data_IF_980390832375
#
_entry.id   IF_980390832375
#
_cell.length_a   1.000
_cell.length_b   1.000
_cell.length_c   1.000
_cell.angle_alpha   90.00
_cell.angle_beta   90.00
_cell.angle_gamma   90.00
#
_symmetry.space_group_name_H-M   'P 1'
#
loop_
_entity.id
_entity.type
_entity.pdbx_description
1 polymer ?
#
# COMPACT_ATOMS: atom_id res chain seq x y z
N UNK A 1 7.34 -10.40 -15.98
CA UNK A 1 7.25 -9.44 -16.33
C UNK A 1 8.16 -8.37 -15.90
N UNK A 2 8.15 -7.12 -16.59
CA UNK A 2 8.31 -6.08 -15.74
C UNK A 2 6.75 -5.10 -15.05
N UNK A 3 7.18 -4.86 -14.41
CA UNK A 3 6.07 -4.18 -13.06
C UNK A 3 5.64 -2.90 -13.87
N UNK A 4 4.10 -3.40 -14.55
CA UNK A 4 3.54 -2.09 -14.95
C UNK A 4 2.51 -1.15 -14.32
N UNK A 5 2.65 -1.46 -13.35
CA UNK A 5 1.38 -1.05 -12.32
C UNK A 5 1.97 -1.06 -11.15
N UNK A 6 1.88 -0.18 -10.14
CA UNK A 6 2.17 -0.45 -8.81
C UNK A 6 1.03 -0.16 -8.03
N UNK A 7 0.35 -0.74 -8.02
CA UNK A 7 -1.68 -0.60 -7.48
C UNK A 7 -1.37 -2.17 -7.32
N UNK A 8 -2.31 -2.59 -6.04
CA UNK A 8 -2.80 -3.89 -5.68
C UNK A 8 -3.69 -4.28 -6.61
N UNK A 9 -3.67 -5.63 -7.17
CA UNK A 9 -4.85 -6.23 -7.81
C UNK A 9 -5.63 -7.06 -7.26
N UNK A 10 -6.93 -7.30 -7.23
CA UNK A 10 -8.01 -8.49 -7.33
C UNK A 10 -7.23 -9.69 -6.63
N UNK A 11 -6.13 -10.41 -7.92
CA UNK A 11 -5.56 -11.47 -7.94
C UNK A 11 -4.70 -11.44 -6.75
N UNK A 12 -4.12 -10.30 -5.99
CA UNK A 12 -2.98 -10.48 -4.71
C UNK A 12 -4.03 -10.48 -3.81
N UNK A 13 -4.95 -9.79 -3.90
CA UNK A 13 -5.74 -9.73 -2.34
C UNK A 13 -6.39 -11.26 -2.03
N UNK A 14 -6.63 -11.99 -3.36
CA UNK A 14 -7.36 -13.19 -2.74
C UNK A 14 -6.57 -14.17 -2.78
N UNK A 15 -5.31 -14.04 -3.47
CA UNK A 15 -4.02 -14.86 -3.08
C UNK A 15 -3.35 -14.78 -1.64
N UNK A 16 -3.60 -13.26 -1.23
CA UNK A 16 -2.85 -13.29 0.13
C UNK A 16 -3.69 -13.85 1.12
N UNK A 17 -5.19 -13.87 0.92
CA UNK A 17 -6.14 -14.66 1.97
C UNK A 17 -5.59 -16.01 1.33
N UNK A 18 -5.71 -16.29 0.49
CA UNK A 18 -5.68 -17.71 0.39
C UNK A 18 -3.95 -18.43 0.61
N UNK A 19 -3.01 -17.51 0.73
CA UNK A 19 -1.82 -18.14 1.33
C UNK A 19 -1.93 -18.27 3.03
N UNK A 20 -2.61 -17.37 3.36
CA UNK A 20 -2.96 -17.04 4.99
C UNK A 20 -4.06 -18.38 5.49
N UNK A 21 -4.82 -18.89 4.78
CA UNK A 21 -5.90 -19.63 4.97
C UNK A 21 -4.62 -21.47 4.83
N UNK A 22 -4.11 -21.20 4.25
CA UNK A 22 -3.07 -22.45 3.96
C UNK A 22 -1.96 -22.25 5.05
N UNK A 23 -1.57 -21.21 5.12
CA UNK A 23 -0.68 -21.34 7.01
C UNK A 23 -1.05 -21.81 7.72
N UNK A 24 -2.31 -21.29 7.94
CA UNK A 24 -3.04 -21.73 9.10
C UNK A 24 -3.67 -23.20 9.44
N UNK A 25 -3.71 -23.90 8.23
CA UNK A 25 -4.41 -25.22 8.23
C UNK A 25 -2.53 -26.30 8.25
N UNK A 26 -1.55 -25.81 7.77
CA UNK A 26 -0.49 -26.37 8.10
C UNK A 26 0.65 -26.60 6.85
N UNK A 27 -0.50 -26.26 5.77
CA UNK A 27 0.70 -25.96 4.42
C UNK A 27 1.64 -26.11 4.67
N UNK A 28 2.52 -26.23 3.56
CA UNK A 28 3.90 -25.81 3.14
C UNK A 28 4.49 -25.20 2.14
N UNK A 29 3.65 -25.47 0.79
CA UNK A 29 3.79 -25.02 -0.33
C UNK A 29 2.39 -24.30 -1.21
N UNK A 30 2.12 -23.40 -1.92
CA UNK A 30 1.24 -23.15 -2.69
C UNK A 30 1.46 -22.57 -4.34
N UNK A 31 0.45 -22.96 -5.06
CA UNK A 31 0.17 -22.84 -6.26
C UNK A 31 -0.60 -21.82 -6.43
N UNK A 32 -0.35 -20.26 -7.02
CA UNK A 32 -1.61 -19.85 -7.00
C UNK A 32 -1.84 -19.71 -8.84
N UNK A 33 -3.11 -19.53 -9.05
CA UNK A 33 -3.52 -20.05 -10.81
C UNK A 33 -2.47 -19.06 -11.47
N UNK A 34 -1.40 -19.95 -13.03
CA UNK A 34 -1.11 -19.04 -13.49
C UNK A 34 0.44 -18.70 -12.81
N UNK A 35 1.00 -18.84 -11.70
CA UNK A 35 2.08 -18.60 -10.75
C UNK A 35 2.93 -19.67 -10.87
N UNK A 36 4.20 -19.41 -10.07
CA UNK A 36 4.66 -20.65 -9.72
C UNK A 36 4.65 -21.03 -8.10
N UNK A 37 4.89 -21.75 -7.79
CA UNK A 37 4.64 -22.76 -7.22
C UNK A 37 5.95 -21.97 -5.61
N UNK A 38 4.82 -21.60 -4.48
CA UNK A 38 5.86 -20.73 -3.29
C UNK A 38 5.93 -21.44 -2.17
N UNK A 39 6.91 -21.70 -1.26
CA UNK A 39 6.64 -21.99 0.40
C UNK A 39 5.85 -20.96 1.13
N UNK A 40 4.74 -21.94 1.51
CA UNK A 40 4.02 -21.31 2.74
C UNK A 40 4.48 -21.48 3.90
N UNK A 41 5.10 -20.52 4.73
CA UNK A 41 5.61 -20.04 5.98
C UNK A 41 5.46 -18.82 6.38
N UNK A 42 6.24 -18.38 7.79
CA UNK A 42 6.30 -17.54 7.82
C UNK A 42 7.40 -16.67 7.90
N UNK A 43 7.23 -15.55 7.77
CA UNK A 43 8.17 -14.48 7.59
C UNK A 43 9.36 -14.52 8.97
N UNK A 44 10.44 -14.06 8.75
CA UNK A 44 11.42 -13.99 9.49
C UNK A 44 11.41 -12.22 9.34
N UNK A 45 10.45 -12.00 10.11
CA UNK A 45 10.65 -10.19 10.72
C UNK A 45 11.85 -9.31 10.80
N UNK A 46 12.83 -9.68 11.43
CA UNK A 46 13.85 -9.20 11.53
C UNK A 46 15.15 -9.33 10.52
N UNK A 47 14.90 -9.89 9.40
CA UNK A 47 15.43 -10.15 8.34
C UNK A 47 16.12 -8.98 7.54
N UNK A 48 17.20 -8.53 6.98
CA UNK A 48 17.99 -7.40 6.45
C UNK A 48 16.92 -7.63 5.17
N UNK A 49 16.59 -8.30 4.74
CA UNK A 49 15.91 -8.08 3.08
C UNK A 49 15.20 -7.59 3.17
N UNK A 50 14.19 -7.72 4.67
CA UNK A 50 12.69 -7.25 4.41
C UNK A 50 13.04 -5.19 5.38
N UNK A 51 14.18 -5.10 4.97
CA UNK A 51 14.49 -3.56 6.25
C UNK A 51 14.79 -2.72 4.18
N UNK A 52 14.19 -1.46 4.28
CA UNK A 52 14.81 -0.55 3.26
C UNK A 52 14.81 0.64 4.06
N UNK A 53 16.54 1.67 3.24
CA UNK A 53 17.27 2.48 3.64
C UNK A 53 15.73 3.41 3.27
N UNK A 54 15.70 4.46 3.93
CA UNK A 54 14.91 5.79 3.19
C UNK A 54 15.96 7.06 4.03
N UNK A 55 15.81 7.85 2.56
CA UNK A 55 17.19 8.72 2.28
C UNK A 55 16.44 10.03 2.83
N UNK A 56 17.24 10.93 2.75
CA UNK A 56 17.12 12.37 4.08
C UNK A 56 15.55 12.98 3.06
N UNK A 57 15.52 12.89 1.62
CA UNK A 57 14.84 13.02 0.48
C UNK A 57 13.22 12.94 0.74
N UNK A 58 13.36 10.97 0.92
CA UNK A 58 12.57 10.77 0.96
C UNK A 58 10.91 10.60 2.60
N UNK A 59 11.89 11.00 3.68
CA UNK A 59 11.33 11.48 4.62
C UNK A 59 10.92 12.70 4.98
N UNK A 60 11.63 13.73 4.44
CA UNK A 60 11.28 14.80 3.62
C UNK A 60 9.86 14.67 3.13
N UNK A 61 9.72 14.29 1.73
CA UNK A 61 8.70 14.08 0.79
C UNK A 61 7.45 13.26 1.71
N UNK A 62 7.70 12.39 2.18
CA UNK A 62 6.77 11.44 3.18
C UNK A 62 5.97 12.62 4.22
N UNK A 63 6.69 13.75 4.89
CA UNK A 63 6.56 14.68 6.00
C UNK A 63 5.43 15.53 5.21
N UNK A 64 6.37 16.12 3.82
CA UNK A 64 5.12 16.92 2.94
C UNK A 64 3.57 16.26 2.71
N UNK A 65 3.63 15.07 2.18
CA UNK A 65 2.43 14.88 1.55
C UNK A 65 1.83 14.32 2.96
N UNK A 66 2.07 14.24 4.13
CA UNK A 66 0.91 14.59 5.46
C UNK A 66 0.75 16.01 6.10
N UNK A 67 1.32 17.07 5.53
CA UNK A 67 0.97 18.36 5.82
C UNK A 67 -0.27 18.09 4.56
N UNK A 68 0.04 17.71 3.00
CA UNK A 68 -1.03 18.48 2.20
C UNK A 68 -1.92 17.18 2.21
N UNK A 69 -2.10 16.28 2.49
CA UNK A 69 -3.15 15.36 3.02
C UNK A 69 -4.31 15.98 4.22
N UNK A 70 -3.62 16.73 4.99
CA UNK A 70 -4.79 17.31 6.05
C UNK A 70 -5.29 18.47 5.34
N UNK A 71 -4.51 19.48 4.53
CA UNK A 71 -4.85 20.64 3.86
C UNK A 71 -5.62 20.38 2.65
N UNK A 72 -5.51 19.09 1.98
CA UNK A 72 -6.52 18.59 0.74
C UNK A 72 -8.24 18.58 1.81
N UNK A 73 -8.02 17.82 2.89
CA UNK A 73 -9.19 17.58 4.15
C UNK A 73 -9.77 18.82 3.66
N UNK A 74 -9.27 20.49 4.74
CA UNK A 74 -9.86 21.31 5.39
C UNK A 74 -10.63 22.34 3.33
N UNK A 75 -9.35 22.07 2.39
CA UNK A 75 -10.33 22.24 0.77
C UNK A 75 -11.32 22.12 0.90
N UNK A 76 -11.61 19.95 0.81
CA UNK A 76 -12.91 19.72 0.61
C UNK A 76 -13.76 19.86 1.59
N UNK A 77 -13.43 20.31 2.71
CA UNK A 77 -14.69 20.87 3.68
C UNK A 77 -15.32 22.28 3.94
N UNK A 78 -14.46 23.36 2.67
CA UNK A 78 -14.96 24.39 2.29
C UNK A 78 -15.50 24.92 1.36
N UNK A 79 -14.98 23.62 0.86
CA UNK A 79 -15.89 23.77 -0.94
C UNK A 79 -17.23 23.25 -0.57
N UNK A 80 -17.97 22.56 0.46
CA UNK A 80 -18.79 22.52 0.85
C UNK A 80 -19.76 23.46 1.99
N UNK A 81 -18.87 24.85 2.32
CA UNK A 81 -19.51 25.27 3.39
C UNK A 81 -19.52 26.44 2.27
N UNK A 82 -18.53 27.09 1.90
CA UNK A 82 -18.47 28.58 1.25
C UNK A 82 -18.97 28.75 -0.06
N UNK A 83 -19.59 29.93 -0.32
CA UNK A 83 -20.51 30.58 -1.50
C UNK A 83 -19.58 30.26 -2.68
N UNK A 84 -19.92 29.33 -3.92
CA UNK A 84 -19.07 29.13 -5.06
C UNK A 84 -18.97 30.26 -5.52
N UNK A 85 -19.08 31.47 -5.16
CA UNK A 85 -18.67 32.53 -6.25
C UNK A 85 -17.92 33.16 -5.55
N UNK A 86 -17.43 32.86 -4.28
CA UNK A 86 -16.55 33.43 -3.37
C UNK A 86 -15.29 32.41 -3.34
N UNK A 87 -14.80 31.25 -3.71
CA UNK A 87 -13.73 30.06 -3.44
C UNK A 87 -12.74 30.63 -4.44
N UNK A 88 -11.61 30.93 -4.23
CA UNK A 88 -10.45 31.32 -4.70
C UNK A 88 -9.11 30.55 -3.91
N UNK A 89 -8.17 30.04 -4.44
CA UNK A 89 -7.07 30.03 -4.09
C UNK A 89 -6.34 30.74 -3.25
N UNK A 90 -5.82 31.10 -1.90
CA UNK A 90 -5.50 31.79 -1.29
C UNK A 90 -3.92 31.27 -0.94
#
# INVERSE_FOLDING_TARGET
EPITSSTLTEEDVVATIEYLVRLHEGQTTMTVPGGVEVPVETDDIDHFGNRRLRTVGELIQNQIRVGMSRMERVVRERMTTQDVEAITPQ
#
